data_IF_312966863858
#
_entry.id   IF_312966863858
#
_cell.length_a   1.000
_cell.length_b   1.000
_cell.length_c   1.000
_cell.angle_alpha   90.00
_cell.angle_beta   90.00
_cell.angle_gamma   90.00
#
_symmetry.space_group_name_H-M   'P 1'
#
loop_
_entity.id
_entity.type
_entity.pdbx_description
1 polymer ?
#
# COMPACT_ATOMS: atom_id res chain seq x y z
N UNK A 1 36.80 26.87 -17.31
CA UNK A 1 35.72 27.43 -16.41
C UNK A 1 34.62 27.20 -17.05
N UNK A 2 34.62 26.44 -18.43
CA UNK A 2 33.30 25.99 -19.00
C UNK A 2 32.99 24.55 -18.50
N UNK A 3 34.31 23.48 -18.49
CA UNK A 3 34.03 22.45 -18.28
C UNK A 3 33.45 22.08 -16.80
N UNK A 4 33.47 23.05 -15.95
CA UNK A 4 33.08 22.92 -14.66
C UNK A 4 31.37 23.13 -14.50
N UNK A 5 30.86 24.44 -15.50
CA UNK A 5 29.68 24.44 -15.72
C UNK A 5 28.55 23.27 -16.53
N UNK A 6 29.44 22.67 -17.19
CA UNK A 6 28.78 21.54 -17.43
C UNK A 6 28.52 20.35 -16.78
N UNK A 7 29.61 19.78 -16.08
CA UNK A 7 29.60 18.78 -14.74
C UNK A 7 28.44 19.07 -14.01
N UNK A 8 28.42 20.48 -13.01
CA UNK A 8 27.08 20.84 -12.68
C UNK A 8 25.78 20.63 -13.12
N UNK A 9 25.95 20.99 -14.48
CA UNK A 9 24.49 20.48 -15.31
C UNK A 9 23.86 19.36 -15.21
N UNK A 10 24.96 18.89 -15.31
CA UNK A 10 25.15 16.89 -15.30
C UNK A 10 24.31 16.41 -14.28
N UNK A 11 25.03 17.18 -12.81
CA UNK A 11 24.94 16.31 -11.71
C UNK A 11 23.31 16.69 -11.34
N UNK A 12 22.75 18.28 -11.74
CA UNK A 12 21.71 18.77 -11.56
C UNK A 12 20.05 17.92 -12.26
N UNK A 13 20.94 17.76 -13.03
CA UNK A 13 19.73 16.47 -13.98
C UNK A 13 19.71 15.18 -13.88
N UNK A 14 20.80 14.47 -12.96
CA UNK A 14 20.97 13.22 -12.48
C UNK A 14 19.88 13.05 -10.84
N UNK A 15 19.92 14.86 -10.19
CA UNK A 15 18.86 14.78 -9.33
C UNK A 15 17.72 14.76 -9.14
N UNK A 16 17.32 15.36 -10.37
CA UNK A 16 15.88 15.19 -11.19
C UNK A 16 15.44 14.31 -11.27
N UNK A 17 15.91 13.48 -12.36
CA UNK A 17 15.46 11.75 -12.74
C UNK A 17 15.29 10.84 -11.44
N UNK A 18 16.36 11.28 -10.55
CA UNK A 18 15.94 10.11 -9.03
C UNK A 18 14.62 11.07 -8.53
N UNK A 19 14.45 11.87 -8.31
CA UNK A 19 13.19 12.42 -7.95
C UNK A 19 11.96 11.86 -8.77
N UNK A 20 11.83 12.13 -9.95
CA UNK A 20 10.70 11.26 -10.42
C UNK A 20 10.20 9.98 -10.13
N UNK A 21 11.40 8.85 -9.78
CA UNK A 21 11.13 7.61 -8.98
C UNK A 21 10.27 7.60 -7.95
N UNK A 22 10.39 8.47 -7.19
CA UNK A 22 9.98 8.18 -6.32
C UNK A 22 8.27 8.53 -6.34
N UNK A 23 7.90 9.08 -7.63
CA UNK A 23 6.38 9.49 -7.97
C UNK A 23 5.72 7.77 -8.00
N UNK A 24 6.06 6.70 -8.44
CA UNK A 24 5.92 5.33 -8.94
C UNK A 24 4.46 4.97 -7.59
N UNK A 25 3.83 4.26 -8.10
CA UNK A 25 2.98 3.48 -7.02
C UNK A 25 3.85 2.95 -5.82
N UNK A 26 3.81 3.00 -4.52
CA UNK A 26 3.80 1.77 -3.94
C UNK A 26 2.91 0.61 -3.45
N UNK A 27 4.24 -0.08 -3.48
CA UNK A 27 3.31 -1.74 -3.30
C UNK A 27 4.10 -2.07 -2.25
N UNK A 28 3.91 -2.38 -0.51
CA UNK A 28 4.69 -2.77 0.30
C UNK A 28 4.24 -4.34 0.69
N UNK A 29 5.29 -5.31 0.64
CA UNK A 29 5.04 -6.69 1.17
C UNK A 29 4.80 -6.84 2.40
N UNK A 30 3.80 -7.94 2.85
CA UNK A 30 3.18 -7.94 4.06
C UNK A 30 4.26 -9.00 4.96
N UNK A 31 4.84 -8.94 5.73
CA UNK A 31 5.52 -10.12 6.40
C UNK A 31 4.90 -10.27 7.76
N UNK A 32 4.56 -11.69 8.30
CA UNK A 32 3.90 -11.96 9.63
C UNK A 32 5.44 -12.26 10.44
N UNK A 33 5.21 -11.78 11.64
CA UNK A 33 6.06 -12.21 12.68
C UNK A 33 6.26 -13.72 13.03
N UNK A 34 7.35 -14.29 13.36
CA UNK A 34 7.53 -15.64 13.75
C UNK A 34 6.44 -15.74 14.32
N UNK A 35 6.13 -16.97 14.14
CA UNK A 35 4.51 -18.13 14.47
C UNK A 35 3.65 -16.98 14.83
N UNK A 36 3.45 -15.91 13.92
CA UNK A 36 1.99 -15.20 13.69
C UNK A 36 1.32 -15.67 12.04
N UNK A 37 -0.04 -14.72 12.35
CA UNK A 37 -0.57 -15.29 11.33
C UNK A 37 -1.27 -13.93 10.93
N UNK A 38 -1.33 -13.15 11.68
CA UNK A 38 -1.81 -12.03 11.28
C UNK A 38 -0.99 -10.64 12.12
N UNK A 39 -1.31 -8.97 11.29
CA UNK A 39 -0.25 -8.04 11.12
C UNK A 39 -1.21 -6.90 10.73
N UNK A 40 -1.07 -5.92 11.86
CA UNK A 40 -1.25 -4.75 11.65
C UNK A 40 -0.54 -3.73 11.21
N UNK A 41 -1.16 -2.87 10.20
CA UNK A 41 -0.80 -2.07 9.53
C UNK A 41 -0.89 -0.55 9.61
N UNK A 42 -0.13 0.36 10.30
CA UNK A 42 -0.39 2.01 10.22
C UNK A 42 -0.19 2.51 9.53
N UNK A 43 -0.55 3.50 8.66
CA UNK A 43 -0.44 4.70 7.59
C UNK A 43 -0.81 5.86 7.18
N UNK A 44 -0.58 6.07 6.64
CA UNK A 44 -1.30 7.97 6.08
C UNK A 44 -1.54 7.93 4.37
N UNK A 45 -2.80 8.42 4.29
CA UNK A 45 -3.03 8.57 2.94
C UNK A 45 -3.08 9.93 2.21
N UNK A 46 -2.94 10.36 1.80
CA UNK A 46 -3.62 11.80 0.98
C UNK A 46 -5.07 11.83 0.50
N UNK A 47 -5.70 12.76 0.71
CA UNK A 47 -6.81 13.49 0.44
C UNK A 47 -7.68 12.55 -1.32
N UNK A 48 -8.70 12.88 -1.26
CA UNK A 48 -8.69 12.41 -2.91
C UNK A 48 -8.73 11.52 -3.66
N UNK A 49 -8.14 9.72 -2.89
CA UNK A 49 -8.13 9.27 -3.89
C UNK A 49 -6.77 8.29 -3.53
N UNK A 50 -6.18 8.82 -2.23
CA UNK A 50 -4.88 8.47 -1.95
C UNK A 50 -4.96 7.17 -1.71
N UNK A 51 -3.93 6.18 -2.45
CA UNK A 51 -4.11 4.81 -1.98
C UNK A 51 -2.70 4.17 -1.90
N UNK A 52 -3.08 2.92 -1.46
CA UNK A 52 -1.85 1.93 -0.97
C UNK A 52 -2.17 0.47 -1.35
N UNK A 53 -1.16 -0.37 -2.16
CA UNK A 53 -1.56 -1.58 -1.88
C UNK A 53 -0.64 -2.49 -0.95
N UNK A 54 -0.84 -3.52 -0.87
CA UNK A 54 -0.24 -4.50 0.29
C UNK A 54 -0.06 -5.66 -0.59
N UNK A 55 0.86 -6.90 -0.36
CA UNK A 55 1.09 -8.11 -1.30
C UNK A 55 1.58 -8.97 0.14
N UNK A 56 0.76 -10.29 0.22
CA UNK A 56 1.63 -11.15 0.87
C UNK A 56 1.17 -12.30 -0.01
N UNK A 57 2.57 -13.64 0.97
CA UNK A 57 2.35 -14.91 0.29
C UNK A 57 0.77 -15.90 0.50
N UNK A 58 0.24 -16.56 -0.26
CA UNK A 58 -0.43 -17.22 0.76
C UNK A 58 -0.96 -18.55 -0.20
N UNK A 59 -1.32 -19.61 0.74
CA UNK A 59 -1.26 -20.93 0.03
C UNK A 59 -3.04 -21.52 -0.58
N UNK A 60 -2.70 -22.03 -1.31
CA UNK A 60 -4.33 -22.61 -1.43
C UNK A 60 -5.28 -23.31 -0.07
N UNK A 61 -5.94 -22.86 -0.07
CA UNK A 61 -7.08 -23.26 1.31
C UNK A 61 -7.49 -22.82 2.13
N UNK A 62 -6.20 -21.60 2.06
CA UNK A 62 -6.53 -20.69 3.41
C UNK A 62 -7.61 -19.77 3.14
N UNK A 63 -7.35 -18.85 4.31
CA UNK A 63 -8.98 -17.85 4.16
C UNK A 63 -8.00 -16.60 4.47
N UNK A 64 -7.81 -15.66 3.64
CA UNK A 64 -7.15 -14.10 3.76
C UNK A 64 -8.20 -13.47 4.57
N UNK A 65 -8.38 -12.84 5.18
CA UNK A 65 -9.61 -11.68 6.19
C UNK A 65 -8.56 -10.10 6.45
N UNK A 66 -9.37 -8.98 6.37
CA UNK A 66 -8.78 -7.92 6.34
C UNK A 66 -9.89 -6.66 7.03
N UNK A 67 -9.11 -6.29 7.87
CA UNK A 67 -10.14 -5.51 8.57
C UNK A 67 -9.47 -4.00 8.74
N UNK A 68 -10.07 -3.04 7.99
CA UNK A 68 -9.96 -1.39 7.84
C UNK A 68 -10.05 -0.63 8.59
N UNK A 69 -9.62 0.49 9.30
CA UNK A 69 -10.19 1.83 10.02
C UNK A 69 -9.58 2.83 9.75
N UNK A 70 -10.21 3.58 9.99
CA UNK A 70 -9.51 5.43 9.70
C UNK A 70 -10.04 6.15 10.30
N UNK A 71 -8.95 7.12 10.28
CA UNK A 71 -9.77 8.80 11.59
C UNK A 71 -10.83 9.41 10.84
N UNK A 72 -10.88 9.72 9.63
CA UNK A 72 -11.53 10.28 8.84
C UNK A 72 -13.49 8.83 8.92
N UNK A 73 -12.70 8.11 8.70
CA UNK A 73 -14.20 6.92 8.44
C UNK A 73 -14.27 6.96 6.90
N UNK A 74 -13.09 7.12 6.00
CA UNK A 74 -13.48 7.50 4.28
C UNK A 74 -12.63 6.60 3.52
N UNK A 75 -11.82 5.88 4.50
CA UNK A 75 -10.95 4.61 3.80
C UNK A 75 -11.43 3.19 3.69
N UNK A 76 -11.69 2.69 2.43
CA UNK A 76 -12.29 1.14 2.25
C UNK A 76 -11.06 0.64 1.53
N UNK A 77 -11.73 -1.01 1.01
CA UNK A 77 -10.94 -1.48 -0.11
C UNK A 77 -11.21 -1.29 -0.96
N UNK A 78 -10.64 -1.20 -2.22
CA UNK A 78 -10.84 -1.28 -3.77
C UNK A 78 -11.68 -2.56 -4.37
N UNK A 79 -11.00 -3.70 -3.43
CA UNK A 79 -11.83 -4.99 -4.08
C UNK A 79 -13.20 -5.02 -2.72
N UNK A 80 -13.60 -6.20 -3.56
CA UNK A 80 -15.21 -6.10 -2.93
C UNK A 80 -16.16 -4.91 -2.84
N UNK A 81 -17.34 -4.82 -2.18
CA UNK A 81 -18.42 -4.12 -2.21
C UNK A 81 -17.82 -2.69 -1.61
N UNK A 82 -18.84 -2.01 -2.67
CA UNK A 82 -18.44 -0.37 -2.35
C UNK A 82 -18.61 0.17 -0.87
N UNK A 83 -17.32 0.68 -0.55
CA UNK A 83 -17.33 1.29 0.71
C UNK A 83 -17.17 0.07 1.84
N UNK A 84 -16.68 -0.89 1.37
CA UNK A 84 -16.35 -2.43 2.28
C UNK A 84 -15.20 -1.72 3.04
N UNK A 85 -15.41 -1.94 4.84
CA UNK A 85 -13.96 -1.85 5.51
C UNK A 85 -13.43 -3.48 6.21
N UNK A 86 -14.48 -4.21 5.80
CA UNK A 86 -13.97 -5.77 5.70
C UNK A 86 -13.82 -6.04 4.85
N UNK A 87 -12.90 -7.30 5.10
CA UNK A 87 -12.39 -8.37 3.34
C UNK A 87 -12.25 -9.25 3.83
N UNK A 88 -12.70 -10.43 3.29
CA UNK A 88 -12.87 -11.84 3.90
C UNK A 88 -12.55 -13.26 1.98
N UNK A 89 -11.95 -13.40 2.26
CA UNK A 89 -11.61 -13.88 0.73
C UNK A 89 -10.93 -15.66 0.74
N UNK A 90 -11.01 -16.61 -0.02
CA UNK A 90 -10.64 -17.76 0.08
C UNK A 90 -9.57 -17.96 -0.83
N UNK A 91 -8.24 -18.69 -0.50
CA UNK A 91 -7.19 -18.36 -1.30
C UNK A 91 -7.44 -19.35 -2.28
N UNK A 92 -7.41 -19.28 -3.43
CA UNK A 92 -7.30 -20.87 -4.63
C UNK A 92 -6.37 -21.39 -5.03
N UNK A 93 -5.19 -20.42 -4.67
CA UNK A 93 -3.81 -20.78 -5.74
C UNK A 93 -3.19 -20.69 -4.42
N UNK A 94 -1.93 -21.18 -4.40
CA UNK A 94 -0.50 -20.58 -3.84
C UNK A 94 0.03 -19.19 -4.77
N UNK A 95 0.60 -18.52 -4.13
CA UNK A 95 1.38 -17.21 -4.59
C UNK A 95 0.69 -15.81 -3.64
N UNK A 96 1.15 -14.54 -4.56
CA UNK A 96 0.79 -13.55 -4.22
C UNK A 96 -0.71 -13.25 -4.39
N UNK A 97 -1.29 -12.66 -3.01
CA UNK A 97 -2.56 -11.99 -2.74
C UNK A 97 -2.38 -9.75 -2.73
N UNK A 98 -2.76 -9.75 -3.16
CA UNK A 98 -3.05 -8.04 -3.23
C UNK A 98 -4.39 -7.68 -2.41
N UNK A 99 -3.70 -6.39 -1.75
CA UNK A 99 -5.01 -5.71 -1.04
C UNK A 99 -4.88 -4.11 -0.97
N UNK A 100 -5.63 -4.07 -1.99
CA UNK A 100 -5.69 -2.20 -2.29
C UNK A 100 -6.71 -1.76 -1.23
N UNK A 101 -6.07 -0.06 -1.30
CA UNK A 101 -7.21 0.41 -0.01
C UNK A 101 -7.29 2.02 -0.57
N UNK A 102 -8.01 2.96 -0.76
CA UNK A 102 -8.23 4.15 -0.84
C UNK A 102 -8.73 5.18 0.31
N UNK A 103 -8.26 6.47 -0.14
CA UNK A 103 -9.17 7.45 0.80
C UNK A 103 -10.07 8.67 -0.17
N UNK A 104 -11.39 8.25 -0.07
CA UNK A 104 -12.78 9.32 -0.60
C UNK A 104 -12.28 10.46 0.09
N UNK A 105 -12.07 10.58 1.05
CA UNK A 105 -11.86 11.90 1.81
C UNK A 105 -11.60 13.07 1.28
N UNK A 106 -11.72 14.17 1.55
CA UNK A 106 -11.12 15.79 1.20
C UNK A 106 -10.07 15.70 1.94
N UNK A 107 -9.55 15.22 3.05
CA UNK A 107 -8.71 15.14 3.29
C UNK A 107 -7.48 14.38 3.77
N UNK A 108 -6.53 14.51 3.95
CA UNK A 108 -5.38 13.43 4.33
C UNK A 108 -5.60 12.32 5.97
N UNK A 109 -5.54 11.52 5.89
CA UNK A 109 -5.86 11.02 6.99
C UNK A 109 -5.03 9.59 7.26
N UNK A 110 -5.04 9.00 8.52
CA UNK A 110 -4.41 7.77 8.82
C UNK A 110 -5.38 6.95 8.88
N UNK A 111 -4.56 5.42 8.82
CA UNK A 111 -5.40 4.36 8.58
C UNK A 111 -5.13 3.06 9.38
N UNK A 112 -5.57 2.02 9.94
CA UNK A 112 -5.09 1.06 10.25
C UNK A 112 -5.25 -0.25 9.70
N UNK A 113 -4.88 -1.12 9.32
CA UNK A 113 -5.24 -2.53 8.16
C UNK A 113 -4.57 -3.67 9.37
N UNK A 114 -5.59 -4.39 9.59
CA UNK A 114 -5.10 -5.93 9.96
C UNK A 114 -5.66 -6.77 9.22
N UNK A 115 -4.92 -7.62 8.72
CA UNK A 115 -4.80 -8.57 8.08
C UNK A 115 -4.12 -10.32 8.14
N UNK A 116 -4.73 -10.94 8.25
CA UNK A 116 -4.71 -12.40 8.94
C UNK A 116 -4.90 -13.71 8.28
N UNK A 117 -3.99 -14.28 8.17
CA UNK A 117 -4.16 -15.43 6.84
C UNK A 117 -4.73 -16.82 7.54
N UNK A 118 -5.28 -17.43 7.45
CA UNK A 118 -5.56 -19.05 8.56
C UNK A 118 -5.87 -19.79 7.10
#
# INVERSE_FOLDING_TARGET
MFKNLGAKLLLFTLLFVISTSDLLAQTSRVRFARGRNSATLNGTLAANGGNREYVLGAKRGQTLTATLSSTNGKVDFMQGARHDTQYSVPVEQDGDVYISIDNHGSGRTRYSLTISIQ
#
